data_IF_540908329301
#
_entry.id   IF_540908329301
#
_cell.length_a   1.000
_cell.length_b   1.000
_cell.length_c   1.000
_cell.angle_alpha   90.00
_cell.angle_beta   90.00
_cell.angle_gamma   90.00
#
_symmetry.space_group_name_H-M   'P 1'
#
loop_
_entity.id
_entity.type
_entity.pdbx_description
1 polymer ?
#
# COMPACT_ATOMS: atom_id res chain seq x y z
N UNK A 1 8.12 18.26 8.67
CA UNK A 1 9.19 18.60 7.33
C UNK A 1 9.51 17.71 6.34
N UNK A 2 9.59 17.49 5.50
CA UNK A 2 10.30 16.84 4.35
C UNK A 2 11.97 17.28 4.25
N UNK A 3 12.34 16.14 4.90
CA UNK A 3 14.02 16.05 4.99
C UNK A 3 14.58 15.38 3.37
N UNK A 4 13.94 14.98 2.65
CA UNK A 4 14.51 14.26 1.37
C UNK A 4 13.43 14.67 0.39
N UNK A 5 13.75 14.47 -0.85
CA UNK A 5 12.43 14.00 -2.18
C UNK A 5 13.30 13.66 -3.11
N UNK A 6 13.02 12.93 -3.98
CA UNK A 6 13.35 12.68 -4.90
C UNK A 6 12.42 12.27 -6.17
N UNK A 7 12.18 12.63 -7.41
CA UNK A 7 11.43 12.67 -8.19
C UNK A 7 11.86 12.27 -9.43
N UNK A 8 11.28 11.51 -10.25
CA UNK A 8 12.00 10.98 -11.68
C UNK A 8 10.98 10.26 -12.51
N UNK A 9 10.86 10.89 -13.84
CA UNK A 9 10.12 10.51 -14.76
C UNK A 9 10.88 8.93 -15.22
N UNK A 10 9.70 7.90 -15.26
CA UNK A 10 10.58 6.90 -15.64
C UNK A 10 9.48 6.16 -16.87
N UNK A 11 9.68 5.23 -17.66
CA UNK A 11 9.54 4.61 -18.80
C UNK A 11 8.96 3.30 -17.83
N UNK A 12 7.19 2.87 -17.98
CA UNK A 12 7.39 1.72 -16.96
C UNK A 12 6.65 0.41 -18.45
N UNK A 13 7.64 -0.19 -19.01
CA UNK A 13 7.34 -1.31 -19.59
C UNK A 13 6.62 -2.62 -19.91
N UNK A 14 6.56 -3.11 -18.84
CA UNK A 14 5.70 -4.15 -17.84
C UNK A 14 4.24 -4.01 -18.17
N UNK A 15 3.53 -4.84 -18.96
CA UNK A 15 2.18 -4.84 -19.47
C UNK A 15 1.30 -4.73 -17.99
N UNK A 16 0.06 -3.77 -18.12
CA UNK A 16 -1.11 -3.72 -17.08
C UNK A 16 -2.10 -4.91 -17.25
N UNK A 17 -1.65 -5.42 -16.12
CA UNK A 17 -2.81 -6.71 -15.94
C UNK A 17 -3.24 -6.74 -14.33
N UNK A 18 -4.51 -6.88 -14.22
CA UNK A 18 -4.95 -6.55 -13.13
C UNK A 18 -4.71 -7.49 -11.89
N UNK A 19 -4.35 -6.77 -10.70
CA UNK A 19 -3.93 -7.56 -9.77
C UNK A 19 -2.18 -7.99 -9.46
N UNK A 20 -1.79 -7.28 -10.83
CA UNK A 20 -0.29 -7.40 -10.94
C UNK A 20 0.55 -5.78 -11.04
N UNK A 21 0.15 -4.62 -10.94
CA UNK A 21 0.36 -3.37 -10.50
C UNK A 21 1.61 -3.32 -9.91
N UNK A 22 2.17 -4.37 -8.77
CA UNK A 22 3.13 -3.99 -8.23
C UNK A 22 4.22 -4.58 -9.02
N UNK A 23 4.20 -5.61 -10.08
CA UNK A 23 5.19 -5.52 -11.11
C UNK A 23 5.10 -4.53 -11.66
N UNK A 24 4.79 -3.31 -12.13
CA UNK A 24 5.36 -2.26 -13.07
C UNK A 24 5.78 -1.11 -12.12
N UNK A 25 5.33 -0.69 -10.49
CA UNK A 25 5.85 -0.01 -10.16
C UNK A 25 6.60 -0.21 -9.21
N UNK A 26 7.01 -1.55 -8.71
CA UNK A 26 8.06 -2.08 -7.87
C UNK A 26 9.94 -2.04 -7.55
N UNK A 27 9.83 -2.54 -8.83
CA UNK A 27 11.18 -2.02 -9.36
C UNK A 27 11.63 -0.72 -9.30
N UNK A 28 10.69 0.49 -9.74
CA UNK A 28 11.43 2.03 -9.55
C UNK A 28 11.12 2.51 -8.52
N UNK A 29 10.55 2.02 -7.60
CA UNK A 29 10.32 2.10 -6.16
C UNK A 29 11.76 1.74 -5.23
N UNK A 30 12.03 0.75 -5.56
CA UNK A 30 13.23 -0.01 -5.08
C UNK A 30 14.13 0.50 -5.50
N UNK A 31 14.72 1.53 -6.56
CA UNK A 31 15.50 1.92 -7.46
C UNK A 31 15.85 3.22 -6.28
N UNK A 32 14.83 3.61 -5.93
CA UNK A 32 14.20 5.26 -5.25
C UNK A 32 14.46 4.87 -4.10
N UNK A 33 14.41 3.83 -3.52
CA UNK A 33 14.88 3.90 -1.80
C UNK A 33 16.49 3.55 -2.11
N UNK A 34 17.28 2.83 -3.35
CA UNK A 34 18.51 2.69 -2.69
C UNK A 34 19.18 3.44 -2.60
N UNK A 35 18.91 4.82 -4.16
CA UNK A 35 19.28 5.58 -4.34
C UNK A 35 19.25 6.58 -2.99
N UNK A 36 18.29 6.66 -2.19
CA UNK A 36 18.29 7.73 -0.70
C UNK A 36 19.31 6.59 0.57
N UNK A 37 19.37 5.32 0.37
CA UNK A 37 20.41 5.01 1.14
C UNK A 37 21.70 4.91 0.21
N UNK A 38 22.10 5.49 -0.37
CA UNK A 38 23.42 5.46 -0.93
C UNK A 38 24.14 7.16 -1.14
N UNK A 39 22.97 8.34 -1.31
CA UNK A 39 22.75 9.36 -1.37
C UNK A 39 23.22 9.95 0.22
N UNK A 40 22.07 9.88 1.05
CA UNK A 40 21.62 10.45 2.44
C UNK A 40 21.85 8.93 3.56
N UNK A 41 22.55 7.91 3.56
CA UNK A 41 21.88 6.74 4.33
C UNK A 41 21.66 6.72 5.65
N UNK A 42 22.08 8.12 6.52
CA UNK A 42 21.75 8.63 7.47
C UNK A 42 20.05 9.65 7.83
N UNK A 43 19.47 9.51 6.61
CA UNK A 43 17.71 9.95 6.29
C UNK A 43 17.24 8.77 6.27
N UNK A 44 18.19 7.31 5.98
CA UNK A 44 16.55 6.07 5.41
C UNK A 44 15.81 5.90 6.53
N UNK A 45 14.56 5.76 5.73
CA UNK A 45 13.04 5.93 6.60
C UNK A 45 13.06 4.47 7.93
N UNK A 46 12.69 4.62 8.89
CA UNK A 46 12.28 3.42 9.39
C UNK A 46 11.07 2.87 8.92
N UNK A 47 9.73 3.54 8.29
CA UNK A 47 8.71 2.89 7.70
C UNK A 47 8.83 3.74 6.16
N UNK A 48 7.78 2.61 5.67
CA UNK A 48 7.51 3.68 4.03
C UNK A 48 5.60 3.52 4.46
N UNK A 49 5.15 4.21 3.72
CA UNK A 49 3.67 4.75 3.40
C UNK A 49 3.97 4.89 1.89
N UNK A 50 3.07 3.12 1.66
CA UNK A 50 3.12 2.84 -0.20
C UNK A 50 1.69 3.41 -0.36
N UNK A 51 1.82 3.67 -1.37
CA UNK A 51 0.01 4.22 -2.34
C UNK A 51 -0.33 3.66 -2.91
N UNK A 52 -0.57 2.09 -2.20
CA UNK A 52 -0.96 1.19 -2.81
C UNK A 52 -1.70 0.19 -1.51
N UNK A 53 -1.85 -1.30 -2.10
CA UNK A 53 -2.34 -2.15 -0.59
C UNK A 53 -1.11 -3.01 -0.38
N UNK A 54 -1.16 -3.51 1.06
CA UNK A 54 -0.23 -4.78 1.23
C UNK A 54 -1.28 -5.97 1.12
N UNK A 55 -1.52 -6.92 2.47
CA UNK A 55 -2.66 -7.99 2.41
C UNK A 55 -3.80 -8.11 2.04
N UNK A 56 -4.64 -6.71 2.32
CA UNK A 56 -5.43 -6.17 1.25
C UNK A 56 -5.62 -6.82 -0.38
N UNK A 57 -5.17 -8.02 -0.81
CA UNK A 57 -4.68 -8.13 -2.51
C UNK A 57 -5.53 -9.56 -2.64
N UNK A 58 -5.53 -9.76 -3.52
CA UNK A 58 -6.22 -11.17 -4.02
C UNK A 58 -5.59 -12.34 -4.00
N UNK A 59 -3.96 -12.29 -3.90
CA UNK A 59 -2.81 -12.73 -3.22
C UNK A 59 -2.01 -12.53 -2.13
N UNK A 60 -2.75 -11.89 -1.17
CA UNK A 60 -2.15 -11.65 0.49
C UNK A 60 -1.06 -10.17 -0.16
N UNK A 61 -0.54 -10.44 -1.49
CA UNK A 61 0.64 -9.57 -1.68
C UNK A 61 0.70 -8.53 -2.03
N UNK A 62 0.34 -7.21 -2.05
CA UNK A 62 0.05 -5.74 -2.99
C UNK A 62 1.21 -5.39 -2.88
N UNK A 63 1.29 -3.97 -3.33
CA UNK A 63 3.07 -2.90 -3.68
C UNK A 63 3.23 -3.16 -2.32
N UNK A 64 2.88 -2.58 -1.30
CA UNK A 64 3.54 -2.59 -0.18
C UNK A 64 4.33 -4.05 0.57
N UNK A 65 3.87 -4.83 0.43
CA UNK A 65 4.54 -6.06 1.01
C UNK A 65 5.44 -6.19 -0.44
N UNK A 66 5.18 -6.30 -1.44
CA UNK A 66 6.10 -6.55 -2.42
C UNK A 66 6.91 -5.23 -2.06
N UNK A 67 7.45 -4.28 -2.48
CA UNK A 67 8.27 -3.34 -1.64
C UNK A 67 9.01 -3.30 -0.22
N UNK A 68 8.32 -3.79 0.60
CA UNK A 68 8.69 -4.30 2.45
C UNK A 68 9.75 -5.48 1.56
N UNK A 69 9.66 -6.64 1.28
CA UNK A 69 10.21 -7.74 1.28
C UNK A 69 11.70 -7.61 0.52
N UNK A 70 11.43 -6.59 -0.49
CA UNK A 70 12.77 -6.46 -1.38
C UNK A 70 14.03 -5.60 -0.81
N UNK A 71 13.23 -4.26 -0.07
CA UNK A 71 13.84 -3.16 0.67
C UNK A 71 14.17 -3.61 2.10
N UNK A 72 13.82 -4.68 2.33
CA UNK A 72 14.10 -4.81 3.85
C UNK A 72 13.55 -3.88 4.47
N UNK A 73 12.48 -3.22 4.46
CA UNK A 73 11.80 -2.24 5.30
C UNK A 73 10.42 -2.08 5.88
N UNK A 74 10.13 -1.93 6.88
CA UNK A 74 8.66 -1.79 7.27
C UNK A 74 8.02 -1.25 6.34
N UNK A 75 6.55 -1.76 5.86
CA UNK A 75 5.62 -0.56 5.03
C UNK A 75 4.23 -1.12 5.40
N UNK A 76 3.87 0.24 4.78
CA UNK A 76 2.31 0.01 5.40
C UNK A 76 1.45 0.71 4.16
N UNK A 77 0.72 -0.28 3.34
CA UNK A 77 -0.04 0.05 2.30
C UNK A 77 -1.60 0.94 2.49
N UNK A 78 -0.94 1.98 2.20
CA UNK A 78 -2.49 3.20 2.13
C UNK A 78 -3.14 3.32 1.06
N UNK A 79 -3.83 2.82 0.66
CA UNK A 79 -5.17 2.95 -0.56
C UNK A 79 -6.39 3.44 -0.21
N UNK A 80 -6.59 4.03 -1.52
CA UNK A 80 -7.47 5.39 -1.42
C UNK A 80 -9.02 4.96 -1.67
N UNK A 81 -8.99 3.53 -2.19
CA UNK A 81 -10.08 2.82 -2.87
C UNK A 81 -10.12 1.37 -2.47
N UNK A 82 -11.01 1.35 -1.91
CA UNK A 82 -11.56 -0.43 -1.27
C UNK A 82 -11.16 -1.38 -2.28
N UNK A 83 -10.13 -2.09 -2.57
CA UNK A 83 -10.36 -3.86 -2.88
C UNK A 83 -10.63 -4.57 -2.94
N UNK A 84 -11.59 -5.12 -3.92
CA UNK A 84 -12.53 -5.78 -3.25
C UNK A 84 -12.16 -7.26 -3.41
N UNK A 85 -11.64 -8.19 -2.14
CA UNK A 85 -11.23 -9.51 -1.94
C UNK A 85 -11.20 -10.44 -1.08
N UNK A 86 -11.58 -11.69 -1.40
CA UNK A 86 -12.05 -12.59 0.13
C UNK A 86 -13.43 -12.00 0.54
N UNK A 87 -14.61 -11.88 -0.54
CA UNK A 87 -15.94 -11.28 0.29
C UNK A 87 -15.86 -9.85 0.77
N UNK A 88 -14.92 -9.08 0.80
CA UNK A 88 -14.66 -7.84 0.94
C UNK A 88 -15.35 -7.11 -0.25
N UNK A 89 -16.57 -6.13 0.11
CA UNK A 89 -17.15 -5.56 -1.01
C UNK A 89 -17.99 -4.10 -0.54
N UNK A 90 -18.03 -3.48 -1.41
CA UNK A 90 -18.20 -2.25 -1.12
C UNK A 90 -19.66 -1.97 -1.67
N UNK A 91 -20.91 -2.39 -0.33
CA UNK A 91 -21.93 -2.55 -0.19
C UNK A 91 -22.82 -1.58 0.21
N UNK A 92 -24.01 -1.38 1.09
CA UNK A 92 -24.65 -0.02 0.99
C UNK A 92 -23.88 0.14 2.83
N UNK A 93 -23.95 -1.27 3.48
CA UNK A 93 -23.24 -1.83 5.11
C UNK A 93 -22.02 -1.08 5.00
N UNK A 94 -20.84 -1.18 4.33
CA UNK A 94 -19.73 -0.75 4.27
C UNK A 94 -19.89 0.90 4.24
N UNK A 95 -20.75 1.16 3.08
CA UNK A 95 -21.10 2.96 3.10
C UNK A 95 -21.73 3.51 4.44
N UNK A 96 -22.67 2.84 5.03
CA UNK A 96 -23.00 3.20 6.18
C UNK A 96 -21.70 3.41 7.24
N UNK A 97 -21.25 2.37 7.62
CA UNK A 97 -19.76 1.98 8.45
C UNK A 97 -19.09 2.88 8.64
N UNK A 98 -18.39 3.93 6.98
CA UNK A 98 -17.56 4.70 6.36
C UNK A 98 -18.12 5.85 6.92
N UNK A 99 -19.70 6.49 6.64
CA UNK A 99 -20.62 7.28 7.17
C UNK A 99 -20.43 7.57 8.87
N UNK A 100 -20.59 6.24 9.27
CA UNK A 100 -20.42 6.36 10.57
C UNK A 100 -19.03 6.83 11.39
N UNK A 101 -17.84 6.92 10.73
CA UNK A 101 -16.94 7.62 10.80
C UNK A 101 -17.12 9.05 10.92
N UNK A 102 -17.02 9.76 12.28
CA UNK A 102 -17.44 11.48 12.02
C UNK A 102 -15.79 11.94 12.60
N UNK A 103 -14.66 11.19 13.30
CA UNK A 103 -13.42 11.59 13.84
C UNK A 103 -12.55 11.20 13.39
N UNK A 104 -11.37 11.82 13.14
CA UNK A 104 -9.81 11.48 12.96
C UNK A 104 -9.42 10.33 13.95
N UNK A 105 -8.96 9.12 13.60
CA UNK A 105 -8.45 8.03 14.47
C UNK A 105 -9.46 7.05 14.43
N UNK A 106 -10.78 7.38 14.17
CA UNK A 106 -12.14 6.39 14.10
C UNK A 106 -11.41 5.35 13.38
N UNK A 107 -11.97 4.04 13.33
CA UNK A 107 -11.41 3.06 12.61
C UNK A 107 -12.55 1.77 12.50
N UNK A 108 -12.61 1.10 11.46
CA UNK A 108 -13.24 -0.46 11.31
C UNK A 108 -11.93 -1.09 10.11
N UNK A 109 -12.63 -2.83 10.93
CA UNK A 109 -11.71 -3.44 10.30
C UNK A 109 -12.27 -3.71 8.86
N UNK A 110 -11.86 -4.24 8.03
CA UNK A 110 -12.14 -5.30 6.87
C UNK A 110 -11.28 -6.38 6.86
N UNK A 111 -12.96 -7.48 7.54
CA UNK A 111 -12.41 -8.81 7.35
C UNK A 111 -13.09 -9.67 6.43
N UNK A 112 -12.13 -10.55 6.04
CA UNK A 112 -12.88 -11.23 4.49
C UNK A 112 -13.44 -12.74 5.12
N UNK A 113 -14.38 -12.86 4.46
CA UNK A 113 -14.85 -14.44 4.28
C UNK A 113 -14.22 -15.24 5.13
N UNK A 114 -12.67 -15.36 4.82
CA UNK A 114 -12.15 -16.38 5.57
C UNK A 114 -12.07 -15.82 7.15
N UNK A 115 -12.22 -15.00 7.71
CA UNK A 115 -12.72 -14.51 9.11
C UNK A 115 -11.29 -13.29 9.50
N UNK A 116 -10.24 -13.85 8.47
CA UNK A 116 -8.82 -12.68 8.83
C UNK A 116 -9.51 -11.10 8.66
N UNK A 117 -9.37 -10.16 9.20
CA UNK A 117 -8.91 -8.70 9.26
C UNK A 117 -7.99 -8.56 7.74
N UNK A 118 -8.17 -8.30 6.90
CA UNK A 118 -7.02 -8.02 5.67
C UNK A 118 -6.60 -5.98 5.91
N UNK A 119 -7.04 -5.60 6.40
CA UNK A 119 -7.09 -3.98 6.49
C UNK A 119 -7.76 -3.13 7.66
N UNK A 120 -7.85 -2.25 8.07
CA UNK A 120 -8.39 -1.16 8.84
C UNK A 120 -9.11 -0.17 7.84
N UNK A 121 -10.26 0.59 7.45
CA UNK A 121 -10.77 1.94 7.43
C UNK A 121 -10.71 2.59 8.20
N UNK A 122 -10.01 3.93 7.93
CA UNK A 122 -9.78 4.83 9.31
C UNK A 122 -10.56 6.52 8.02
#
# INVERSE_FOLDING_TARGET
QVLYQDCRMVAVSAPYVAGFLAFREVPVLVEAVQRLQQEEPQLQPQVLLVDGNGLLHPRGFGTACHLGVLTDLPCIGVAKNLLQVDGVVRDELHREQVRSLQSSGEMFPLTGTSGKVLAMVS
#
